data_IF_391633532350
#
_entry.id   IF_391633532350
#
_cell.length_a   1.000
_cell.length_b   1.000
_cell.length_c   1.000
_cell.angle_alpha   90.00
_cell.angle_beta   90.00
_cell.angle_gamma   90.00
#
_symmetry.space_group_name_H-M   'P 1'
#
loop_
_entity.id
_entity.type
_entity.pdbx_description
1 polymer ?
#
# COMPACT_ATOMS: atom_id res chain seq x y z
N UNK A 1 12.01 -11.31 -4.98
CA UNK A 1 10.72 -11.32 -3.92
C UNK A 1 10.22 -10.53 -3.56
N UNK A 2 8.86 -10.42 -3.16
CA UNK A 2 8.09 -9.60 -2.78
C UNK A 2 8.00 -9.46 -1.05
N UNK A 3 8.91 -8.29 -0.75
CA UNK A 3 8.68 -7.82 0.58
C UNK A 3 7.23 -7.96 1.17
N UNK A 4 6.53 -7.76 0.32
CA UNK A 4 5.26 -7.70 1.35
C UNK A 4 4.10 -8.82 0.37
N UNK A 5 3.35 -9.31 1.78
CA UNK A 5 2.77 -10.55 1.11
C UNK A 5 1.30 -10.28 0.52
N UNK A 6 0.75 -8.99 0.78
CA UNK A 6 -0.63 -8.39 0.53
C UNK A 6 -0.34 -8.12 -0.96
N UNK A 7 -1.18 -8.46 -2.01
CA UNK A 7 -1.24 -7.87 -3.76
C UNK A 7 -1.89 -6.45 -3.38
N UNK A 8 -2.54 -5.72 -2.48
CA UNK A 8 -2.79 -4.68 -2.45
C UNK A 8 -1.77 -3.80 -1.81
N UNK A 9 -0.61 -4.09 -1.24
CA UNK A 9 0.76 -3.37 -0.82
C UNK A 9 1.33 -3.44 -1.70
N UNK A 10 1.57 -4.47 -2.38
CA UNK A 10 2.59 -4.35 -3.55
C UNK A 10 2.14 -3.41 -5.16
N UNK A 11 0.76 -3.41 -5.35
CA UNK A 11 0.11 -2.51 -6.04
C UNK A 11 0.50 -0.84 -5.28
N UNK A 12 0.06 -0.76 -3.97
CA UNK A 12 0.41 0.55 -3.61
C UNK A 12 1.57 1.08 -3.82
N UNK A 13 2.88 0.15 -3.56
CA UNK A 13 4.15 0.16 -3.92
C UNK A 13 4.81 0.80 -5.31
N UNK A 14 4.02 -0.10 -6.28
CA UNK A 14 4.10 0.32 -7.62
C UNK A 14 3.44 1.51 -8.15
N UNK A 15 2.35 2.00 -7.59
CA UNK A 15 1.41 2.74 -7.49
C UNK A 15 2.06 4.28 -7.00
N UNK A 16 2.94 4.17 -5.92
CA UNK A 16 3.64 5.39 -5.03
C UNK A 16 5.24 5.67 -6.13
N UNK A 17 5.60 4.25 -6.39
CA UNK A 17 6.93 4.27 -7.48
C UNK A 17 6.60 5.00 -8.61
N UNK A 18 5.54 5.06 -9.05
CA UNK A 18 5.27 5.83 -10.10
C UNK A 18 4.30 7.23 -10.33
N UNK A 19 4.30 7.42 -8.98
CA UNK A 19 3.70 8.82 -8.37
C UNK A 19 2.36 9.09 -9.04
N UNK A 20 1.56 8.08 -8.74
CA UNK A 20 0.15 7.80 -9.10
C UNK A 20 -0.31 7.95 -7.63
N UNK A 21 -1.05 9.44 -7.44
CA UNK A 21 -1.59 9.07 -6.27
C UNK A 21 -3.38 8.98 -6.48
N UNK A 22 -3.74 9.32 -7.16
CA UNK A 22 -5.22 8.10 -7.39
C UNK A 22 -5.05 6.57 -6.74
N UNK A 23 -4.36 6.24 -7.46
CA UNK A 23 -4.25 5.11 -7.01
C UNK A 23 -3.93 4.37 -5.91
N UNK A 24 -2.38 5.22 -5.22
CA UNK A 24 -2.31 5.39 -3.45
C UNK A 24 -3.88 5.02 -2.88
N UNK A 25 -4.27 6.14 -2.99
CA UNK A 25 -5.26 6.98 -2.28
C UNK A 25 -6.56 6.07 -2.05
N UNK A 26 -6.65 5.33 -3.30
CA UNK A 26 -7.74 4.05 -3.34
C UNK A 26 -7.51 3.30 -2.58
N UNK A 27 -6.48 2.26 -2.72
CA UNK A 27 -6.09 1.11 -1.83
C UNK A 27 -5.64 1.56 -0.36
N UNK A 28 -5.27 3.33 0.12
CA UNK A 28 -5.38 2.85 1.13
C UNK A 28 -7.21 3.10 2.15
N UNK A 29 -7.92 3.49 0.94
CA UNK A 29 -9.23 3.60 1.64
C UNK A 29 -9.82 2.23 1.59
N UNK A 30 -9.57 1.07 0.92
CA UNK A 30 -9.71 -0.51 0.57
C UNK A 30 -9.34 -0.57 1.69
N UNK A 31 -8.23 -0.70 2.08
CA UNK A 31 -7.54 -1.64 3.17
C UNK A 31 -7.91 -0.91 4.16
N UNK A 32 -8.07 0.33 4.36
CA UNK A 32 -8.45 0.83 5.99
C UNK A 32 -10.12 0.16 6.29
N UNK A 33 -11.07 0.58 4.99
CA UNK A 33 -12.28 0.06 5.42
C UNK A 33 -12.11 -1.54 5.75
N UNK A 34 -10.72 -2.52 5.46
CA UNK A 34 -10.81 -3.87 5.77
C UNK A 34 -10.66 -4.08 6.99
N UNK A 35 -9.70 -3.35 7.37
CA UNK A 35 -9.34 -3.30 8.59
C UNK A 35 -10.61 -2.87 9.83
N UNK A 36 -11.22 -1.70 9.58
CA UNK A 36 -12.23 -1.14 10.24
C UNK A 36 -13.33 -2.23 10.51
N UNK A 37 -13.75 -3.18 9.59
CA UNK A 37 -14.33 -4.11 9.43
C UNK A 37 -14.20 -5.13 10.20
N UNK A 38 -12.97 -4.90 10.39
CA UNK A 38 -12.39 -6.38 11.18
C UNK A 38 -12.55 -7.86 10.38
N UNK A 39 -12.46 -7.33 9.27
CA UNK A 39 -12.52 -8.46 8.32
C UNK A 39 -10.59 -9.21 7.90
N UNK A 40 -10.12 -8.74 8.73
CA UNK A 40 -8.47 -8.62 8.51
C UNK A 40 -7.87 -9.02 9.50
N UNK A 41 -6.82 -9.61 10.08
CA UNK A 41 -6.05 -9.55 11.53
C UNK A 41 -4.78 -8.72 11.43
N UNK A 42 -5.44 -7.70 10.60
CA UNK A 42 -4.63 -6.13 10.61
C UNK A 42 -3.16 -6.46 10.38
N UNK A 43 -2.43 -7.46 9.06
CA UNK A 43 -1.33 -7.16 8.98
C UNK A 43 -1.36 -6.61 7.55
N UNK A 44 -2.25 -6.83 7.16
CA UNK A 44 -2.84 -5.59 5.20
C UNK A 44 -2.24 -4.52 5.70
N UNK A 45 -2.69 -3.83 6.81
CA UNK A 45 -2.88 -2.26 7.01
C UNK A 45 -1.56 -2.29 7.75
N UNK A 46 -0.44 -2.81 8.40
CA UNK A 46 0.48 -2.73 8.63
C UNK A 46 1.53 -2.92 8.04
N UNK A 47 1.08 -3.38 6.81
CA UNK A 47 2.31 -3.94 5.59
C UNK A 47 1.93 -2.48 4.47
N UNK A 48 1.16 -1.78 4.68
CA UNK A 48 0.73 -0.87 3.91
C UNK A 48 1.16 0.52 4.48
N UNK A 49 1.14 0.40 6.15
CA UNK A 49 1.86 1.34 6.70
C UNK A 49 3.30 1.52 6.73
N UNK A 50 4.20 0.68 6.91
CA UNK A 50 5.38 0.44 6.87
C UNK A 50 5.72 0.69 4.99
N UNK A 51 5.10 0.29 4.10
CA UNK A 51 5.57 0.83 2.79
C UNK A 51 5.28 2.17 2.60
N UNK A 52 4.20 2.99 3.14
CA UNK A 52 4.19 4.24 3.40
C UNK A 52 5.33 4.91 3.51
N UNK A 53 6.16 4.34 4.53
CA UNK A 53 7.23 4.97 5.30
C UNK A 53 8.50 4.86 4.68
N UNK A 54 8.35 3.68 4.03
CA UNK A 54 10.07 3.31 3.09
C UNK A 54 9.82 3.66 1.45
N UNK A 55 8.78 3.34 0.88
CA UNK A 55 8.97 3.95 -0.53
C UNK A 55 8.61 5.24 -0.72
N UNK A 56 9.61 6.19 -1.33
CA UNK A 56 9.08 7.49 -1.79
C UNK A 56 8.28 7.79 -3.20
N UNK A 57 7.69 8.84 -2.94
CA UNK A 57 6.80 8.70 -3.89
C UNK A 57 7.49 9.24 -5.30
N UNK A 58 7.01 8.79 -5.99
CA UNK A 58 8.03 9.19 -7.94
C UNK A 58 9.70 8.56 -7.96
N UNK A 59 9.87 7.56 -6.81
CA UNK A 59 11.21 7.24 -6.81
C UNK A 59 11.74 6.09 -8.03
N UNK A 60 10.83 5.64 -8.50
CA UNK A 60 11.19 4.75 -9.89
C UNK A 60 11.44 5.66 -10.80
N UNK A 61 10.99 7.07 -10.92
CA UNK A 61 11.58 7.69 -12.25
C UNK A 61 12.76 8.77 -12.38
N UNK A 62 13.74 8.18 -11.54
CA UNK A 62 15.04 8.71 -11.58
C UNK A 62 16.07 7.63 -12.47
#
# INVERSE_FOLDING_TARGET
MSEYKHASVREYVKAKKNADRATTDRIVAEVTARFDTRTTDGTEARELFNASMEVKFGEGGA
#
